data_IF_018272484633
#
_entry.id   IF_018272484633
#
_cell.length_a   1.000
_cell.length_b   1.000
_cell.length_c   1.000
_cell.angle_alpha   90.00
_cell.angle_beta   90.00
_cell.angle_gamma   90.00
#
_symmetry.space_group_name_H-M   'P 1'
#
loop_
_entity.id
_entity.type
_entity.pdbx_description
1 polymer ?
#
# COMPACT_ATOMS: atom_id res chain seq x y z
N UNK A 1 17.30 31.23 22.36
CA UNK A 1 16.10 30.59 22.58
C UNK A 1 15.19 30.18 21.88
N UNK A 2 15.33 29.41 20.27
CA UNK A 2 14.38 28.30 19.83
C UNK A 2 14.68 27.03 19.90
N UNK A 3 15.92 26.73 20.65
CA UNK A 3 15.92 24.92 21.25
C UNK A 3 15.11 24.79 22.35
N UNK A 4 15.30 26.17 23.80
CA UNK A 4 14.97 25.68 25.03
C UNK A 4 13.06 25.65 24.55
N UNK A 5 12.47 26.14 23.65
CA UNK A 5 11.20 26.34 23.42
C UNK A 5 10.48 25.31 22.82
N UNK A 6 11.64 24.13 21.92
CA UNK A 6 11.06 23.15 21.51
C UNK A 6 10.80 22.24 22.23
N UNK A 7 12.08 21.86 23.46
CA UNK A 7 12.36 21.17 24.67
C UNK A 7 11.09 21.40 25.56
N UNK A 8 10.31 22.90 25.90
CA UNK A 8 9.02 23.09 26.40
C UNK A 8 7.98 21.93 26.07
N UNK A 9 8.09 22.41 24.41
CA UNK A 9 6.69 21.36 23.72
C UNK A 9 7.14 20.05 23.81
N UNK A 10 7.80 19.41 23.88
CA UNK A 10 8.26 18.19 24.20
C UNK A 10 8.38 17.65 25.16
N UNK A 11 8.17 18.39 26.18
CA UNK A 11 7.89 17.90 27.66
C UNK A 11 6.31 18.18 27.76
N UNK A 12 5.80 19.15 27.40
CA UNK A 12 4.62 19.43 28.22
C UNK A 12 3.45 18.02 27.07
N UNK A 13 3.90 17.66 26.04
CA UNK A 13 3.54 16.87 24.92
C UNK A 13 3.81 15.59 25.99
N UNK A 14 4.95 15.00 26.31
CA UNK A 14 4.82 13.86 27.18
C UNK A 14 4.28 14.00 28.27
N UNK A 15 4.34 15.08 29.24
CA UNK A 15 3.43 15.02 30.42
C UNK A 15 1.92 14.77 30.12
N UNK A 16 1.75 15.33 28.87
CA UNK A 16 -0.36 15.07 28.73
C UNK A 16 -0.74 13.57 28.48
N UNK A 17 0.61 12.86 28.39
CA UNK A 17 0.33 11.21 27.68
C UNK A 17 1.20 10.55 28.71
N UNK A 18 1.91 10.86 29.86
CA UNK A 18 2.41 9.94 31.19
C UNK A 18 1.75 8.32 31.37
N UNK A 19 0.68 9.10 31.60
CA UNK A 19 -0.09 7.92 32.46
C UNK A 19 -0.82 6.85 31.27
N UNK A 20 -0.63 7.39 30.01
CA UNK A 20 -1.48 6.31 29.07
C UNK A 20 -0.37 5.32 28.45
N UNK A 21 -0.64 4.00 28.74
CA UNK A 21 0.06 2.97 28.11
C UNK A 21 -0.02 2.12 26.97
N UNK A 22 0.27 2.17 25.62
CA UNK A 22 0.00 1.66 24.87
C UNK A 22 0.42 0.76 24.92
N UNK A 23 0.20 -1.45 24.42
CA UNK A 23 -0.03 -2.27 24.37
C UNK A 23 1.45 -2.37 23.90
N UNK A 24 2.07 -3.30 23.79
CA UNK A 24 3.13 -3.81 23.25
C UNK A 24 3.29 -3.78 22.24
N UNK A 25 2.09 -4.22 21.14
CA UNK A 25 2.50 -4.26 19.98
C UNK A 25 2.71 -2.82 19.15
N UNK A 26 1.62 -1.88 19.74
CA UNK A 26 2.04 -0.39 19.29
C UNK A 26 3.24 0.07 19.62
N UNK A 27 3.90 -0.26 20.32
CA UNK A 27 5.19 0.28 21.48
C UNK A 27 6.40 -0.17 20.19
N UNK A 28 6.44 -1.53 19.71
CA UNK A 28 7.33 -2.11 18.85
C UNK A 28 6.90 -1.29 17.41
N UNK A 29 6.17 -0.93 16.70
CA UNK A 29 6.33 0.34 16.09
C UNK A 29 6.88 1.39 15.87
N UNK A 30 6.84 1.65 17.13
CA UNK A 30 7.68 3.16 16.94
C UNK A 30 8.85 3.05 17.77
N UNK A 31 9.63 2.03 18.11
CA UNK A 31 10.57 1.89 19.10
C UNK A 31 11.58 3.08 18.33
N UNK A 32 12.14 3.63 19.27
CA UNK A 32 13.38 4.59 18.42
C UNK A 32 12.48 5.50 17.99
N UNK A 33 11.71 5.90 17.80
CA UNK A 33 11.20 7.41 17.22
C UNK A 33 10.93 8.23 17.84
N UNK A 34 10.81 9.74 18.26
CA UNK A 34 11.28 11.14 18.79
C UNK A 34 9.48 10.86 19.08
N UNK A 35 8.75 10.38 20.52
CA UNK A 35 7.90 10.60 21.21
C UNK A 35 7.43 9.63 21.07
N UNK A 36 8.00 8.24 21.03
CA UNK A 36 7.49 6.99 20.01
C UNK A 36 5.97 6.36 20.79
N UNK A 37 6.05 6.75 22.42
CA UNK A 37 5.08 6.15 23.12
C UNK A 37 3.97 6.57 23.20
N UNK A 38 3.76 8.10 22.45
CA UNK A 38 2.71 9.36 22.41
C UNK A 38 1.79 8.84 21.49
N UNK A 39 2.58 9.04 19.79
CA UNK A 39 2.44 8.11 18.56
C UNK A 39 1.85 6.91 18.93
N UNK A 40 2.42 5.64 19.62
CA UNK A 40 1.73 4.38 19.81
C UNK A 40 0.60 4.80 20.20
N UNK A 41 0.76 5.74 21.70
CA UNK A 41 -0.86 5.49 22.80
C UNK A 41 -1.75 6.08 21.14
N UNK A 42 -1.87 6.94 20.53
CA UNK A 42 -2.38 7.72 19.65
C UNK A 42 -3.21 6.98 18.50
N UNK A 43 -2.12 6.41 17.93
CA UNK A 43 -2.35 5.40 16.87
C UNK A 43 -3.21 3.87 17.39
N UNK A 44 -2.92 3.49 18.84
CA UNK A 44 -4.20 2.21 19.46
C UNK A 44 -5.15 2.91 19.32
N UNK A 45 -5.42 4.37 19.65
CA UNK A 45 -6.45 4.95 20.08
C UNK A 45 -7.54 5.20 18.98
N UNK A 46 -6.99 5.87 17.66
CA UNK A 46 -7.34 5.47 16.87
C UNK A 46 -8.17 4.11 16.34
N UNK A 47 -7.28 3.02 16.09
CA UNK A 47 -7.84 1.62 15.46
C UNK A 47 -8.91 1.13 16.55
N UNK A 48 -8.85 1.49 18.05
CA UNK A 48 -10.10 1.05 19.02
C UNK A 48 -10.86 1.38 18.50
N UNK A 49 -11.44 2.79 18.21
CA UNK A 49 -12.27 4.06 17.34
C UNK A 49 -12.93 3.17 16.38
N UNK A 50 -11.66 3.08 15.06
CA UNK A 50 -12.16 2.34 14.06
C UNK A 50 -13.03 0.88 13.91
N UNK A 51 -12.37 0.01 14.82
CA UNK A 51 -12.74 -0.94 14.87
C UNK A 51 -14.13 -0.94 15.54
N UNK A 52 -14.37 -0.13 16.12
CA UNK A 52 -15.69 -0.08 17.16
C UNK A 52 -16.94 0.24 16.26
N UNK A 53 -16.10 1.42 15.25
CA UNK A 53 -17.32 2.00 14.10
C UNK A 53 -17.59 0.50 13.25
N UNK A 54 -16.85 0.05 12.81
CA UNK A 54 -16.51 -0.76 12.01
C UNK A 54 -17.61 -1.86 12.37
N UNK A 55 -17.63 -2.05 13.71
CA UNK A 55 -18.62 -3.19 14.74
C UNK A 55 -19.93 -2.36 14.54
N UNK A 56 -20.09 -1.20 15.10
CA UNK A 56 -21.41 -0.04 14.74
C UNK A 56 -22.12 -0.74 13.87
N UNK A 57 -21.45 -0.18 12.95
CA UNK A 57 -21.85 -0.54 11.05
C UNK A 57 -22.54 -1.98 10.74
N UNK A 58 -21.68 -2.64 11.37
CA UNK A 58 -22.62 -4.23 10.75
C UNK A 58 -23.84 -4.60 12.18
N UNK A 59 -24.32 -3.64 13.46
CA UNK A 59 -24.82 -4.43 14.36
C UNK A 59 -26.20 -3.65 14.62
N UNK A 60 -25.60 -2.10 14.46
CA UNK A 60 -26.54 -1.33 14.98
C UNK A 60 -26.56 0.00 14.05
N UNK A 61 -25.80 0.38 13.67
CA UNK A 61 -25.39 1.61 12.54
C UNK A 61 -25.42 2.60 13.68
N UNK A 62 -24.89 2.90 14.92
CA UNK A 62 -25.01 4.21 15.73
C UNK A 62 -24.15 3.71 16.49
N UNK A 63 -23.09 4.94 16.10
CA UNK A 63 -21.78 4.76 16.63
C UNK A 63 -22.35 5.92 17.85
N UNK A 64 -22.00 5.41 19.67
CA UNK A 64 -22.64 6.20 21.20
C UNK A 64 -21.82 7.35 21.32
N UNK A 65 -22.67 8.19 21.78
CA UNK A 65 -22.48 9.52 22.22
C UNK A 65 -21.11 9.90 22.86
N UNK A 66 -21.04 8.62 23.71
CA UNK A 66 -19.36 9.13 24.88
C UNK A 66 -18.19 8.23 24.05
N UNK A 67 -18.16 7.35 22.92
CA UNK A 67 -17.53 7.43 22.04
C UNK A 67 -17.22 8.41 21.09
N UNK A 68 -18.21 8.94 20.66
CA UNK A 68 -18.17 9.65 19.00
C UNK A 68 -17.24 11.23 19.95
N UNK A 69 -17.47 12.05 21.57
CA UNK A 69 -16.90 12.61 22.00
C UNK A 69 -15.38 11.88 22.11
N UNK A 70 -15.58 11.16 22.52
CA UNK A 70 -14.03 10.63 22.78
C UNK A 70 -13.12 10.26 21.49
N UNK A 71 -13.31 9.96 20.55
CA UNK A 71 -13.13 9.98 18.75
C UNK A 71 -12.92 11.47 18.49
N UNK A 72 -13.92 12.29 18.54
CA UNK A 72 -13.53 13.48 18.60
C UNK A 72 -12.58 14.70 18.91
N UNK A 73 -12.32 14.49 20.08
CA UNK A 73 -11.46 14.94 21.48
C UNK A 73 -9.66 14.32 20.47
N UNK A 74 -9.86 13.46 20.51
CA UNK A 74 -8.65 12.41 20.08
C UNK A 74 -8.07 13.11 18.89
N UNK A 75 -8.89 12.69 17.51
CA UNK A 75 -8.93 13.88 16.17
C UNK A 75 -8.50 15.12 16.40
N UNK A 76 -8.93 15.66 17.53
CA UNK A 76 -8.57 17.04 18.01
C UNK A 76 -7.48 17.46 18.20
N UNK A 77 -6.53 16.39 19.20
CA UNK A 77 -5.51 16.28 19.91
C UNK A 77 -4.14 15.48 18.76
N UNK A 78 -4.89 15.19 17.90
CA UNK A 78 -3.91 14.40 17.20
C UNK A 78 -3.47 15.60 15.81
N UNK A 79 -4.33 16.44 15.84
CA UNK A 79 -3.53 17.57 14.71
C UNK A 79 -2.76 19.15 16.01
N UNK A 80 -3.46 19.13 16.85
CA UNK A 80 -2.59 19.90 18.07
C UNK A 80 -1.14 19.35 17.98
N UNK A 81 -1.60 18.02 18.29
CA UNK A 81 0.04 16.91 18.64
C UNK A 81 1.09 17.52 17.40
N UNK A 82 0.87 16.70 16.53
CA UNK A 82 1.62 17.08 15.02
C UNK A 82 2.04 18.27 14.96
N UNK A 83 1.39 19.34 14.89
CA UNK A 83 1.38 20.79 14.77
C UNK A 83 2.39 21.35 15.84
N UNK A 84 2.32 20.55 17.23
CA UNK A 84 3.30 20.64 18.35
C UNK A 84 4.94 20.01 18.09
N UNK A 85 4.44 19.13 17.35
CA UNK A 85 6.09 18.33 17.29
C UNK A 85 6.44 18.88 15.95
N UNK A 86 5.90 19.28 14.99
CA UNK A 86 6.69 19.87 13.73
C UNK A 86 7.47 21.07 14.32
N UNK A 87 6.29 21.83 14.82
CA UNK A 87 7.70 22.83 15.57
C UNK A 87 8.16 23.25 16.99
N UNK A 88 8.21 21.44 17.11
CA UNK A 88 9.38 21.62 17.66
C UNK A 88 10.81 20.79 17.04
N UNK A 89 10.36 20.72 16.10
CA UNK A 89 11.60 20.13 14.99
C UNK A 89 11.60 18.78 14.92
N UNK A 90 10.60 18.18 15.54
CA UNK A 90 10.11 16.47 14.92
C UNK A 90 9.11 16.51 13.55
N UNK A 91 9.76 16.48 12.57
CA UNK A 91 8.63 15.81 11.55
C UNK A 91 7.96 14.75 11.54
N UNK A 92 7.16 14.88 11.94
CA UNK A 92 6.07 13.33 11.90
C UNK A 92 4.75 14.00 11.34
N UNK A 93 3.97 12.92 10.25
CA UNK A 93 2.84 13.20 9.78
C UNK A 93 2.10 12.13 9.78
N UNK A 94 1.14 11.96 9.54
CA UNK A 94 -0.12 10.97 9.80
C UNK A 94 -0.49 10.25 8.04
N UNK A 95 -0.44 9.11 7.80
CA UNK A 95 -0.33 8.78 6.79
C UNK A 95 -1.86 9.26 6.05
N UNK A 96 -1.88 9.38 4.63
CA UNK A 96 -2.87 9.75 4.12
C UNK A 96 -4.02 9.15 4.24
N UNK A 97 -4.13 7.59 4.37
CA UNK A 97 -4.92 6.70 4.03
C UNK A 97 -5.90 6.78 5.90
N UNK A 98 -4.63 7.30 6.83
CA UNK A 98 -5.66 7.66 7.59
C UNK A 98 -6.12 9.13 8.10
N UNK A 99 -5.44 9.70 7.69
CA UNK A 99 -6.09 11.31 7.32
C UNK A 99 -7.12 11.48 6.69
N UNK A 100 -7.28 10.62 5.55
CA UNK A 100 -8.95 10.51 4.60
C UNK A 100 -9.73 10.10 5.20
N UNK A 101 -9.90 9.12 6.26
CA UNK A 101 -10.65 9.14 7.18
C UNK A 101 -11.18 9.57 8.41
N UNK A 102 -9.73 10.02 8.58
CA UNK A 102 -10.28 11.65 10.05
C UNK A 102 -11.33 12.24 9.42
N UNK A 103 -11.23 12.54 8.11
CA UNK A 103 -11.21 13.68 6.93
C UNK A 103 -12.90 13.36 7.09
N UNK A 104 -13.41 12.15 6.70
CA UNK A 104 -14.76 11.57 6.44
C UNK A 104 -14.89 11.35 7.44
N UNK A 105 -14.78 10.74 8.69
CA UNK A 105 -15.61 11.12 10.01
C UNK A 105 -15.86 12.40 10.33
N UNK A 106 -15.09 13.50 10.51
CA UNK A 106 -15.78 14.96 10.64
C UNK A 106 -16.88 15.15 9.77
N UNK A 107 -16.92 14.76 8.65
CA UNK A 107 -18.63 14.97 8.25
C UNK A 107 -19.72 14.99 8.96
N UNK A 108 -19.70 13.49 9.84
CA UNK A 108 -20.87 13.16 10.63
C UNK A 108 -20.36 12.41 11.89
N UNK A 109 -19.41 12.57 12.39
CA UNK A 109 -19.29 12.11 14.16
C UNK A 109 -19.86 13.72 14.81
N UNK A 110 -21.06 13.64 15.46
CA UNK A 110 -21.27 14.70 16.47
C UNK A 110 -20.98 14.40 18.05
N UNK A 111 -20.48 15.87 19.01
CA UNK A 111 -20.41 15.91 19.98
C UNK A 111 -21.62 15.67 20.78
N UNK A 112 -22.78 15.83 20.38
CA UNK A 112 -24.25 15.29 21.18
C UNK A 112 -25.14 14.38 20.21
N UNK A 113 -25.62 13.26 21.30
CA UNK A 113 -26.98 12.40 20.61
C UNK A 113 -26.26 11.45 20.06
N UNK A 114 -24.96 10.92 19.73
CA UNK A 114 -24.31 9.96 19.30
C UNK A 114 -24.21 10.47 17.98
N UNK A 115 -23.32 9.36 16.78
CA UNK A 115 -23.67 9.67 15.55
C UNK A 115 -24.32 8.56 14.95
N UNK A 116 -25.01 8.32 13.97
CA UNK A 116 -25.56 7.93 13.11
C UNK A 116 -24.42 7.21 11.98
N UNK A 117 -24.48 6.29 11.61
CA UNK A 117 -23.71 5.88 10.72
C UNK A 117 -23.88 6.03 9.15
N UNK A 118 -23.13 6.23 8.19
CA UNK A 118 -23.76 6.68 6.67
C UNK A 118 -24.07 5.11 6.25
N UNK A 119 -25.34 4.97 5.16
CA UNK A 119 -25.86 4.51 4.88
C UNK A 119 -24.81 4.06 3.19
N UNK A 120 -23.77 4.79 3.19
CA UNK A 120 -22.90 4.38 2.05
C UNK A 120 -21.54 4.09 2.75
N UNK A 121 -21.64 3.91 4.02
CA UNK A 121 -20.30 3.86 4.92
C UNK A 121 -19.42 2.28 4.54
N UNK A 122 -18.39 3.05 4.20
CA UNK A 122 -17.57 1.72 3.14
C UNK A 122 -16.39 1.58 4.75
N UNK A 123 -16.55 0.28 5.34
CA UNK A 123 -14.98 0.12 6.29
C UNK A 123 -13.96 0.81 6.26
N UNK A 124 -13.59 1.35 7.83
CA UNK A 124 -12.23 2.09 7.75
C UNK A 124 -11.37 0.97 8.09
N UNK A 125 -9.79 1.39 7.82
CA UNK A 125 -8.50 0.59 7.48
C UNK A 125 -8.02 0.68 8.76
N UNK A 126 -7.94 -0.20 9.20
CA UNK A 126 -7.32 -0.35 10.54
C UNK A 126 -5.85 -1.07 10.35
N UNK A 127 -4.53 -0.22 10.13
CA UNK A 127 -3.28 -0.80 9.92
C UNK A 127 -3.24 -2.13 11.10
N UNK A 128 -2.45 -3.15 10.73
CA UNK A 128 -1.93 -3.91 12.10
C UNK A 128 -0.36 -4.31 12.56
N UNK A 129 -0.09 -3.47 11.49
CA UNK A 129 1.73 -4.21 11.24
C UNK A 129 2.72 -3.18 11.08
N UNK A 130 2.35 -1.71 10.52
CA UNK A 130 2.89 -0.71 10.31
C UNK A 130 2.70 0.56 10.69
N UNK A 131 3.84 1.60 11.27
CA UNK A 131 3.06 2.71 11.94
C UNK A 131 2.46 3.63 10.83
N UNK A 132 1.12 4.42 11.41
CA UNK A 132 0.47 5.14 10.65
C UNK A 132 1.52 6.67 10.89
N UNK A 133 1.77 7.04 11.78
CA UNK A 133 2.65 8.36 12.52
C UNK A 133 4.06 8.08 11.82
N UNK A 134 4.28 8.59 10.49
CA UNK A 134 6.04 8.63 9.95
C UNK A 134 6.42 9.99 9.36
N UNK A 135 8.18 9.98 9.74
CA UNK A 135 8.44 11.05 9.51
C UNK A 135 8.43 11.62 8.24
N UNK A 136 8.64 12.97 8.38
CA UNK A 136 8.17 13.65 6.85
C UNK A 136 9.29 13.22 6.02
N UNK A 137 10.48 13.00 6.94
CA UNK A 137 11.66 12.81 5.92
C UNK A 137 11.67 11.31 5.33
N UNK A 138 11.16 10.64 5.92
CA UNK A 138 10.76 9.49 5.00
C UNK A 138 9.28 9.52 4.24
N UNK A 139 8.50 10.25 4.69
CA UNK A 139 7.06 10.89 3.45
C UNK A 139 7.48 11.40 2.52
N UNK A 140 8.96 12.20 1.95
CA UNK A 140 9.43 12.65 0.52
C UNK A 140 10.34 12.41 0.67
N UNK A 141 10.24 11.34 -1.31
CA UNK A 141 11.66 11.02 -1.50
C UNK A 141 11.77 12.08 -2.92
N UNK A 142 12.55 13.37 -2.61
CA UNK A 142 12.99 13.65 -3.91
C UNK A 142 13.42 12.40 -5.41
N UNK A 143 12.14 12.31 -5.92
CA UNK A 143 12.84 11.11 -7.34
C UNK A 143 13.25 12.05 -8.18
N UNK A 144 14.92 12.34 -8.11
CA UNK A 144 15.35 12.40 -9.23
C UNK A 144 15.37 11.64 -10.14
N UNK A 145 14.68 11.87 -11.48
CA UNK A 145 14.90 11.26 -12.87
C UNK A 145 16.55 11.13 -12.94
N UNK A 146 17.78 9.98 -12.21
CA UNK A 146 18.92 10.16 -12.77
C UNK A 146 18.24 9.32 -14.01
N UNK A 147 18.61 10.32 -15.12
CA UNK A 147 18.55 10.09 -16.50
C UNK A 147 19.86 9.24 -17.02
N UNK A 148 19.98 7.85 -16.06
CA UNK A 148 21.08 7.01 -16.58
C UNK A 148 20.19 6.05 -17.63
N UNK A 149 21.19 6.19 -19.00
CA UNK A 149 20.66 5.25 -19.91
C UNK A 149 21.11 3.92 -19.73
N UNK A 150 20.13 2.62 -19.53
CA UNK A 150 20.10 1.75 -18.81
C UNK A 150 20.32 0.80 -20.40
N UNK A 151 20.86 -0.18 -20.72
CA UNK A 151 20.73 -1.29 -21.61
C UNK A 151 19.13 -2.12 -21.17
N UNK A 152 18.62 -1.74 -22.39
CA UNK A 152 17.12 -2.66 -22.22
C UNK A 152 17.63 -3.97 -23.20
N UNK A 153 17.07 -4.97 -22.80
CA UNK A 153 16.47 -6.25 -23.56
C UNK A 153 15.56 -6.94 -23.41
N UNK A 154 15.18 -7.44 -24.77
CA UNK A 154 13.97 -7.67 -25.11
C UNK A 154 13.72 -9.50 -24.68
N UNK A 155 12.29 -9.39 -23.84
CA UNK A 155 12.13 -10.56 -22.88
C UNK A 155 10.89 -11.40 -23.88
N UNK A 156 10.58 -10.19 -24.63
CA UNK A 156 8.80 -10.88 -25.17
C UNK A 156 8.56 -10.01 -26.34
N UNK A 157 7.60 -10.04 -26.89
CA UNK A 157 7.18 -9.23 -28.21
C UNK A 157 5.49 -10.23 -28.47
N UNK A 158 4.68 -9.37 -28.09
CA UNK A 158 3.28 -9.48 -28.50
C UNK A 158 2.84 -8.61 -29.42
N UNK A 159 1.29 -8.80 -29.97
CA UNK A 159 0.77 -8.39 -31.12
C UNK A 159 0.68 -6.48 -30.79
N UNK A 160 0.96 -6.07 -29.72
CA UNK A 160 0.76 -5.05 -29.15
C UNK A 160 1.90 -3.60 -28.72
N UNK A 161 2.47 -4.83 -27.74
CA UNK A 161 3.71 -4.58 -27.11
C UNK A 161 4.69 -4.86 -27.23
N UNK A 162 5.68 -4.84 -27.06
CA UNK A 162 7.62 -5.32 -26.94
C UNK A 162 7.54 -5.46 -25.27
N UNK A 163 8.38 -6.42 -24.43
CA UNK A 163 8.24 -6.12 -22.98
C UNK A 163 10.11 -6.61 -23.56
N UNK A 164 10.62 -5.73 -22.60
CA UNK A 164 12.08 -5.27 -22.51
C UNK A 164 12.27 -5.23 -20.52
N UNK A 165 13.69 -6.08 -20.30
CA UNK A 165 14.29 -6.03 -18.88
C UNK A 165 15.50 -4.94 -18.87
N UNK A 166 15.46 -4.60 -18.08
CA UNK A 166 16.73 -3.71 -17.42
C UNK A 166 17.44 -4.15 -15.80
N UNK A 167 18.46 -3.74 -15.71
CA UNK A 167 18.84 -4.20 -14.17
C UNK A 167 19.21 -2.41 -13.90
N UNK A 168 17.92 -1.98 -12.47
CA UNK A 168 18.10 -0.88 -12.11
C UNK A 168 19.58 -0.65 -11.70
N UNK A 169 20.25 0.56 -12.24
CA UNK A 169 21.44 0.61 -11.48
C UNK A 169 22.35 0.92 -10.12
N UNK A 170 21.06 1.71 -9.83
CA UNK A 170 20.57 2.09 -8.47
C UNK A 170 20.37 0.86 -7.05
N UNK A 171 19.77 0.22 -7.53
CA UNK A 171 19.71 -0.82 -6.79
C UNK A 171 19.34 -2.42 -6.94
N UNK A 172 20.14 -2.75 -7.91
CA UNK A 172 20.75 -3.75 -8.62
C UNK A 172 19.64 -4.50 -9.15
N UNK A 173 17.87 -4.12 -9.17
CA UNK A 173 17.32 -5.01 -9.13
C UNK A 173 16.80 -5.28 -10.26
N UNK A 174 16.24 -5.96 -11.20
CA UNK A 174 16.10 -6.31 -12.56
C UNK A 174 14.15 -5.79 -12.59
N UNK A 175 13.74 -4.98 -13.45
CA UNK A 175 12.71 -5.01 -13.88
C UNK A 175 12.17 -5.21 -15.40
N UNK A 176 10.90 -5.21 -15.41
CA UNK A 176 10.53 -5.14 -17.44
C UNK A 176 9.72 -3.89 -17.01
N UNK A 177 10.19 -3.44 -19.04
CA UNK A 177 9.22 -2.43 -19.46
C UNK A 177 8.33 -2.69 -20.54
N UNK A 178 7.22 -2.74 -20.40
CA UNK A 178 6.51 -2.92 -21.41
C UNK A 178 6.32 -1.63 -22.33
N UNK A 179 6.45 -1.77 -23.53
CA UNK A 179 6.21 -0.88 -24.78
C UNK A 179 5.39 -1.18 -25.66
N UNK A 180 4.33 0.13 -25.80
CA UNK A 180 3.91 -0.23 -27.14
C UNK A 180 3.92 0.09 -28.30
N UNK A 181 3.62 -1.04 -29.44
CA UNK A 181 4.41 -0.59 -30.65
C UNK A 181 4.25 0.88 -31.27
N UNK A 182 4.96 1.46 -31.96
CA UNK A 182 4.93 2.60 -32.97
C UNK A 182 3.37 2.46 -33.97
N UNK A 183 3.03 1.23 -34.33
CA UNK A 183 1.85 0.72 -35.37
C UNK A 183 0.42 0.77 -35.04
N UNK A 184 0.83 0.98 -33.38
CA UNK A 184 -0.49 0.59 -32.68
C UNK A 184 -1.58 2.33 -33.21
N UNK A 185 -2.93 1.69 -32.97
CA UNK A 185 -3.63 3.09 -33.43
C UNK A 185 -3.99 3.84 -32.01
N UNK A 186 -4.39 5.13 -32.38
CA UNK A 186 -4.29 5.66 -30.72
C UNK A 186 -5.87 4.59 -30.09
N UNK A 187 -6.53 4.57 -30.64
CA UNK A 187 -7.52 3.18 -29.41
C UNK A 187 -5.98 2.28 -29.07
N UNK A 188 -5.77 1.55 -29.42
CA UNK A 188 -4.70 0.53 -29.26
C UNK A 188 -3.89 1.54 -28.07
N UNK A 189 -3.38 2.96 -28.24
CA UNK A 189 -2.53 3.15 -27.12
C UNK A 189 -3.39 4.08 -25.85
N UNK A 190 -5.38 4.02 -26.06
CA UNK A 190 -5.85 4.17 -24.90
C UNK A 190 -5.83 3.29 -24.49
N UNK A 191 -6.45 2.15 -24.82
CA UNK A 191 -6.38 0.45 -24.64
C UNK A 191 -5.28 0.03 -23.04
N UNK A 192 -4.02 0.72 -23.67
CA UNK A 192 -2.52 0.23 -23.13
C UNK A 192 -2.37 1.25 -22.15
N UNK A 193 -2.74 2.27 -21.92
CA UNK A 193 -2.55 3.39 -21.08
C UNK A 193 -3.73 3.00 -20.38
N UNK A 194 -5.12 2.46 -20.51
CA UNK A 194 -6.33 1.41 -19.16
C UNK A 194 -5.38 0.55 -18.67
N UNK A 195 -4.61 -0.28 -19.23
CA UNK A 195 -4.47 -1.54 -18.78
C UNK A 195 -3.51 -1.06 -17.25
N UNK A 196 -2.74 0.23 -17.50
CA UNK A 196 -1.37 0.93 -16.80
C UNK A 196 -2.20 0.99 -15.67
N UNK A 197 -3.30 1.79 -15.85
CA UNK A 197 -4.34 2.59 -14.81
C UNK A 197 -4.94 1.73 -13.64
N UNK A 198 -5.63 0.88 -14.41
CA UNK A 198 -6.19 -0.61 -13.84
C UNK A 198 -5.34 -1.71 -12.89
N UNK A 199 -3.38 -1.81 -13.19
CA UNK A 199 -3.03 -2.31 -12.75
C UNK A 199 -2.50 -1.80 -11.64
N UNK A 200 -2.49 -0.04 -11.96
CA UNK A 200 -1.60 0.45 -10.56
C UNK A 200 -2.20 0.67 -9.34
N UNK A 201 -3.86 0.49 -9.26
CA UNK A 201 -4.49 0.67 -8.87
C UNK A 201 -4.85 -0.81 -7.83
N UNK A 202 -4.25 -1.65 -8.28
CA UNK A 202 -3.37 -3.23 -7.51
C UNK A 202 -2.67 -3.02 -6.88
N UNK A 203 -2.82 -3.93 -5.67
CA UNK A 203 -1.47 -4.35 -4.92
C UNK A 203 -1.97 -5.57 -3.95
N UNK A 204 -1.41 -6.93 -4.83
CA UNK A 204 -1.98 -7.77 -3.94
C UNK A 204 -0.44 -9.05 -4.42
N UNK A 205 -0.17 -10.23 -3.53
CA UNK A 205 1.40 -10.65 -4.17
C UNK A 205 0.81 -11.92 -5.18
N UNK A 206 -0.75 -11.98 -5.73
CA UNK A 206 -0.90 -12.76 -6.73
C UNK A 206 -1.10 -12.04 -7.97
N UNK A 207 -1.30 -10.90 -8.31
CA UNK A 207 -0.94 -10.21 -9.07
C UNK A 207 0.15 -9.32 -9.30
N UNK A 208 0.40 -8.55 -10.84
CA UNK A 208 1.77 -8.02 -11.46
C UNK A 208 1.94 -6.56 -10.80
N UNK A 209 2.94 -5.92 -10.00
CA UNK A 209 3.31 -4.77 -9.59
C UNK A 209 2.86 -4.16 -10.97
N UNK A 210 2.72 -3.03 -11.48
CA UNK A 210 3.22 -1.53 -12.26
C UNK A 210 3.28 -0.39 -11.11
N UNK A 211 4.30 -0.02 -11.88
CA UNK A 211 5.40 1.47 -11.16
C UNK A 211 5.31 2.81 -11.14
N UNK A 212 5.65 2.63 -12.74
CA UNK A 212 5.59 4.15 -13.55
C UNK A 212 5.10 4.05 -15.09
N UNK A 213 4.32 5.14 -15.64
CA UNK A 213 3.86 5.00 -16.74
C UNK A 213 4.95 6.35 -17.36
N UNK A 214 5.15 6.42 -18.67
CA UNK A 214 5.83 7.05 -19.39
C UNK A 214 5.18 7.48 -20.77
N UNK A 215 4.58 9.02 -20.87
CA UNK A 215 3.66 9.09 -21.88
C UNK A 215 4.06 9.21 -23.36
N UNK A 216 5.48 9.85 -23.14
CA UNK A 216 6.83 10.07 -24.40
C UNK A 216 6.53 8.87 -25.29
N UNK A 217 6.94 7.60 -24.34
CA UNK A 217 7.39 6.81 -25.06
C UNK A 217 6.40 5.46 -24.81
N UNK A 218 4.96 5.71 -24.58
CA UNK A 218 4.33 5.07 -24.56
C UNK A 218 4.32 3.81 -23.97
N UNK A 219 4.73 3.66 -22.63
CA UNK A 219 5.38 2.66 -22.22
C UNK A 219 5.71 2.79 -20.76
N UNK A 220 5.48 1.54 -19.75
CA UNK A 220 5.28 1.77 -18.43
C UNK A 220 6.09 0.37 -17.68
N UNK A 221 6.94 0.68 -16.76
CA UNK A 221 7.71 -0.19 -15.87
C UNK A 221 7.00 -0.99 -14.69
N UNK A 222 7.45 -2.18 -14.46
CA UNK A 222 6.87 -3.42 -13.94
C UNK A 222 7.88 -4.60 -13.34
N UNK A 223 7.21 -4.93 -12.33
CA UNK A 223 7.61 -6.23 -11.81
C UNK A 223 8.49 -7.17 -12.73
N UNK A 224 9.61 -7.36 -12.46
CA UNK A 224 10.30 -8.61 -13.70
C UNK A 224 9.76 -10.11 -12.83
N UNK A 225 9.33 -10.58 -14.10
CA UNK A 225 9.06 -12.34 -14.03
C UNK A 225 10.00 -13.49 -14.75
N UNK A 226 10.50 -14.13 -14.04
CA UNK A 226 11.27 -14.57 -15.02
C UNK A 226 10.90 -16.00 -16.19
N UNK A 227 9.75 -16.20 -16.08
CA UNK A 227 8.75 -16.74 -16.75
C UNK A 227 7.39 -16.80 -16.56
N UNK A 228 6.78 -17.63 -17.39
CA UNK A 228 4.82 -18.15 -17.27
C UNK A 228 4.42 -19.41 -17.33
N UNK A 229 3.80 -19.56 -16.66
CA UNK A 229 3.20 -21.01 -16.13
C UNK A 229 3.66 -21.86 -17.28
N UNK A 230 3.07 -21.32 -18.73
CA UNK A 230 3.32 -22.88 -19.56
C UNK A 230 5.08 -22.87 -19.82
N UNK A 231 5.56 -22.13 -20.12
CA UNK A 231 6.78 -21.91 -20.29
C UNK A 231 8.08 -22.99 -19.11
N UNK A 232 7.36 -22.34 -17.93
CA UNK A 232 7.74 -22.95 -16.61
C UNK A 232 7.43 -24.91 -16.60
N UNK A 233 6.04 -25.33 -16.71
CA UNK A 233 5.49 -26.37 -17.21
C UNK A 233 5.98 -27.29 -17.92
N UNK A 234 6.30 -26.43 -19.35
CA UNK A 234 7.16 -27.40 -20.36
C UNK A 234 8.32 -27.78 -20.03
N UNK A 235 9.02 -27.11 -19.21
CA UNK A 235 10.78 -27.49 -18.50
C UNK A 235 10.43 -27.79 -17.40
N UNK A 236 10.26 -28.13 -16.85
CA UNK A 236 9.89 -28.62 -15.78
C UNK A 236 8.62 -29.91 -15.42
N UNK A 237 7.61 -30.34 -16.10
CA UNK A 237 6.24 -30.91 -15.83
C UNK A 237 7.14 -32.38 -15.35
N UNK A 238 8.00 -33.37 -15.97
CA UNK A 238 8.50 -34.68 -15.41
C UNK A 238 8.91 -34.58 -13.98
N UNK A 239 9.57 -33.55 -13.66
CA UNK A 239 10.34 -33.30 -12.15
C UNK A 239 8.97 -32.39 -11.06
N UNK A 240 8.18 -32.41 -11.27
CA UNK A 240 7.29 -31.00 -10.64
C UNK A 240 6.52 -31.71 -9.45
N UNK A 241 6.55 -31.27 -8.49
CA UNK A 241 5.88 -32.35 -7.48
C UNK A 241 4.40 -32.02 -7.66
N UNK A 242 3.55 -32.99 -7.05
CA UNK A 242 2.29 -32.71 -6.48
C UNK A 242 1.77 -31.38 -5.88
N UNK A 243 2.58 -31.12 -5.09
CA UNK A 243 2.59 -30.12 -3.90
C UNK A 243 2.77 -28.65 -4.57
N UNK A 244 3.62 -28.52 -5.15
CA UNK A 244 4.01 -27.31 -5.84
C UNK A 244 2.97 -27.27 -7.13
N UNK A 245 2.75 -28.01 -8.09
CA UNK A 245 1.41 -27.91 -8.47
C UNK A 245 0.18 -27.31 -7.97
N UNK A 246 0.18 -28.17 -6.89
CA UNK A 246 -0.85 -27.14 -5.76
C UNK A 246 -1.28 -26.23 -5.65
N UNK A 247 0.05 -25.72 -5.02
CA UNK A 247 0.66 -24.20 -4.94
C UNK A 247 0.63 -23.35 -5.98
N UNK A 248 0.93 -23.55 -7.26
CA UNK A 248 0.68 -22.86 -8.46
C UNK A 248 -1.22 -22.56 -8.94
N UNK A 249 -1.63 -23.54 -8.28
CA UNK A 249 -2.45 -23.52 -8.41
C UNK A 249 -3.52 -22.83 -8.04
N UNK A 250 -3.60 -22.51 -6.52
CA UNK A 250 -4.00 -21.80 -5.50
C UNK A 250 -3.67 -20.43 -5.77
N UNK A 251 -2.42 -20.34 -6.02
CA UNK A 251 -1.85 -18.76 -5.89
C UNK A 251 -2.20 -18.13 -7.22
N UNK A 252 -2.26 -18.67 -7.93
CA UNK A 252 -3.43 -17.95 -9.08
C UNK A 252 -4.82 -18.07 -8.77
N UNK A 253 -5.72 -19.01 -8.06
CA UNK A 253 -6.85 -18.52 -7.99
C UNK A 253 -7.04 -17.38 -6.67
N UNK A 254 -5.65 -17.45 -5.86
CA UNK A 254 -5.68 -16.20 -5.06
C UNK A 254 -6.04 -14.83 -5.96
N UNK A 255 -5.28 -14.64 -6.91
CA UNK A 255 -5.14 -13.42 -7.84
C UNK A 255 -6.29 -13.47 -8.35
N UNK A 256 -7.10 -14.31 -8.81
CA UNK A 256 -8.00 -13.96 -10.10
C UNK A 256 -9.58 -13.69 -8.52
N UNK A 257 -9.62 -14.29 -7.39
CA UNK A 257 -10.34 -13.60 -6.40
C UNK A 257 -9.95 -12.21 -6.27
N UNK A 258 -8.85 -11.78 -5.73
CA UNK A 258 -8.52 -10.78 -5.28
C UNK A 258 -8.98 -9.87 -6.39
N UNK A 259 -8.82 -9.44 -8.25
CA UNK A 259 -9.42 -9.15 -9.57
C UNK A 259 -10.73 -8.96 -9.13
N UNK A 260 -11.34 -9.98 -8.43
CA UNK A 260 -12.66 -9.83 -8.96
C UNK A 260 -13.72 -9.21 -7.86
N UNK A 261 -12.69 -9.46 -6.65
CA UNK A 261 -12.96 -8.36 -5.51
C UNK A 261 -13.22 -7.03 -5.44
N UNK A 262 -12.12 -6.63 -6.20
CA UNK A 262 -11.35 -5.44 -7.07
C UNK A 262 -12.54 -4.97 -8.21
N UNK A 263 -13.48 -5.21 -8.53
CA UNK A 263 -14.46 -5.72 -9.78
C UNK A 263 -13.88 -5.84 -10.71
N UNK A 264 -12.83 -6.26 -11.27
CA UNK A 264 -12.20 -7.00 -12.61
C UNK A 264 -12.29 -7.91 -13.17
N UNK A 265 -12.57 -7.91 -14.30
CA UNK A 265 -12.77 -9.51 -15.01
C UNK A 265 -11.11 -8.99 -15.82
N UNK A 266 -10.47 -10.49 -15.66
CA UNK A 266 -9.40 -10.70 -16.42
C UNK A 266 -9.07 -10.85 -18.24
N UNK A 267 -10.19 -11.59 -18.10
CA UNK A 267 -10.89 -11.98 -19.49
C UNK A 267 -9.72 -12.63 -20.64
N UNK A 268 -8.72 -13.07 -20.18
CA UNK A 268 -7.42 -13.40 -20.70
C UNK A 268 -6.53 -14.39 -19.82
N UNK A 269 -7.97 -14.77 -19.03
CA UNK A 269 -6.66 -15.91 -18.23
C UNK A 269 -6.00 -17.14 -18.71
N UNK A 270 -5.18 -17.56 -19.57
CA UNK A 270 -4.04 -18.51 -19.93
C UNK A 270 -2.58 -18.68 -19.30
N UNK A 271 -2.14 -20.04 -19.49
CA UNK A 271 -1.05 -20.17 -18.96
C UNK A 271 0.34 -19.13 -18.99
N UNK A 272 0.19 -18.66 -20.33
CA UNK A 272 0.80 -17.26 -21.17
C UNK A 272 0.52 -16.29 -20.04
N UNK A 273 -0.11 -15.82 -19.96
CA UNK A 273 -0.65 -14.48 -19.04
C UNK A 273 -0.13 -15.20 -17.88
N UNK A 274 -0.21 -15.98 -17.27
CA UNK A 274 0.20 -16.15 -15.60
C UNK A 274 1.80 -16.33 -15.38
N UNK A 275 2.11 -15.06 -14.55
CA UNK A 275 3.79 -14.88 -14.27
C UNK A 275 4.22 -16.08 -13.74
N UNK A 276 5.54 -15.98 -13.48
CA UNK A 276 6.16 -16.98 -12.08
C UNK A 276 7.71 -15.75 -11.91
N UNK A 277 7.44 -15.62 -10.91
CA UNK A 277 9.23 -15.52 -9.89
C UNK A 277 9.83 -16.27 -9.31
N UNK A 278 10.84 -16.39 -9.94
CA UNK A 278 11.73 -17.41 -9.33
C UNK A 278 12.76 -16.81 -8.18
N UNK A 279 12.50 -17.20 -7.22
CA UNK A 279 13.40 -17.11 -5.87
C UNK A 279 14.80 -18.32 -5.79
N UNK A 280 15.67 -17.92 -5.90
CA UNK A 280 16.83 -18.20 -5.85
C UNK A 280 17.12 -19.30 -4.53
N UNK A 281 17.54 -20.35 -4.54
CA UNK A 281 18.39 -21.38 -3.01
C UNK A 281 18.16 -21.13 -1.73
N UNK A 282 16.76 -21.83 -1.15
CA UNK A 282 17.03 -21.94 0.70
C UNK A 282 15.25 -21.74 0.46
N UNK A 283 14.39 -21.92 0.14
CA UNK A 283 13.35 -22.85 0.28
C UNK A 283 12.28 -22.59 -0.74
N UNK A 284 11.88 -23.65 -1.46
CA UNK A 284 11.20 -23.83 -2.60
C UNK A 284 10.03 -23.06 -3.04
N UNK A 285 10.55 -21.76 -2.66
CA UNK A 285 9.11 -20.37 -2.83
C UNK A 285 8.89 -20.18 -4.41
N UNK A 286 7.97 -20.22 -5.57
CA UNK A 286 7.23 -19.61 -6.18
C UNK A 286 6.48 -18.62 -6.28
N UNK A 287 6.74 -17.53 -6.58
CA UNK A 287 5.54 -16.80 -6.34
C UNK A 287 4.61 -16.46 -7.92
N UNK A 288 3.88 -16.89 -7.98
CA UNK A 288 2.99 -17.03 -9.40
C UNK A 288 2.48 -15.36 -8.73
N UNK A 289 2.75 -14.73 -10.21
CA UNK A 289 1.91 -13.30 -10.33
C UNK A 289 0.77 -13.79 -11.89
N UNK A 290 -0.71 -12.94 -11.76
CA UNK A 290 -2.03 -13.18 -12.70
C UNK A 290 -2.05 -11.86 -13.24
#
# INVERSE_FOLDING_TARGET
MAGAEAERRLRDLADRYKDKTPTLRYEEMYRGVPQGDVLAYLHESLDKHFTTINKCAKTNRHFWAANSVDLLDLMAAIEEDLDSLQRAGVPVVLLDTYQRQIDYLNEWVSYSGGSPIPDDFTPLDVSRYAPVFVSRNDATMTVRAADEKVELKIVGEGSYAIVFSYVDPKYGKKYAVKRAKRTNSPRDLERFKREFTKLSELSFPHVVEVYRYDDELNQYTMEYCDTNVRDYIRKHNSTLPFHVRRTLALQCLYGLNYLHQSGILHRDVSPQNVLLRLYDKGRSRQRLRT
#
